data_IF_983381740115
#
_entry.id   IF_983381740115
#
_cell.length_a   1.000
_cell.length_b   1.000
_cell.length_c   1.000
_cell.angle_alpha   90.00
_cell.angle_beta   90.00
_cell.angle_gamma   90.00
#
_symmetry.space_group_name_H-M   'P 1'
#
loop_
_entity.id
_entity.type
_entity.pdbx_description
1 polymer ?
#
# COMPACT_ATOMS: atom_id res chain seq x y z
N UNK A 1 1.30 11.00 15.36
CA UNK A 1 1.04 9.93 14.80
C UNK A 1 0.91 8.67 15.99
N UNK A 2 -0.69 8.08 16.09
CA UNK A 2 -0.60 7.51 17.02
C UNK A 2 0.74 6.35 17.27
N UNK A 3 1.36 6.53 18.48
CA UNK A 3 2.10 5.56 18.77
C UNK A 3 1.96 3.72 19.14
N UNK A 4 2.44 3.01 17.86
CA UNK A 4 1.43 2.10 18.22
C UNK A 4 2.93 0.89 19.34
N UNK A 5 2.79 1.85 20.28
CA UNK A 5 3.75 1.14 21.38
C UNK A 5 5.16 0.78 21.64
N UNK A 6 5.28 1.89 20.48
CA UNK A 6 6.88 1.72 20.27
C UNK A 6 7.19 -0.11 19.34
N UNK A 7 6.29 -0.57 18.54
CA UNK A 7 6.49 -1.02 17.53
C UNK A 7 6.90 -0.90 16.42
N UNK A 8 8.20 -1.67 15.76
CA UNK A 8 8.99 -1.45 14.69
C UNK A 8 8.40 -1.82 13.57
N UNK A 9 8.62 -0.17 12.62
CA UNK A 9 8.54 -0.32 11.01
C UNK A 9 9.33 -0.42 10.10
N UNK A 10 8.66 -1.32 9.08
CA UNK A 10 9.54 -1.56 7.62
C UNK A 10 9.17 -0.15 6.74
N UNK A 11 9.76 0.33 6.07
CA UNK A 11 9.79 1.43 5.09
C UNK A 11 10.48 0.81 3.95
N UNK A 12 10.05 1.01 3.04
CA UNK A 12 10.53 0.28 1.43
C UNK A 12 9.76 1.31 0.20
N UNK A 13 10.42 1.37 -0.54
CA UNK A 13 9.76 1.78 -2.12
C UNK A 13 8.78 0.91 -2.37
N UNK A 14 8.13 1.28 -3.28
CA UNK A 14 6.65 0.66 -4.14
C UNK A 14 6.40 1.82 -5.16
N UNK A 15 5.61 1.06 -6.08
CA UNK A 15 4.58 1.85 -6.97
C UNK A 15 3.02 1.46 -6.28
N UNK A 16 2.51 3.08 -6.68
CA UNK A 16 0.90 3.40 -6.81
C UNK A 16 0.71 2.91 -8.06
N UNK A 17 -0.36 2.17 -8.26
CA UNK A 17 -1.43 2.31 -9.64
C UNK A 17 -2.17 2.98 -9.07
N UNK A 18 -2.77 4.12 -10.35
CA UNK A 18 -4.41 4.73 -10.63
C UNK A 18 -4.58 4.44 -12.04
N UNK A 19 -6.30 3.84 -12.18
CA UNK A 19 -6.80 3.68 -13.06
C UNK A 19 -6.80 4.98 -14.16
N UNK A 20 -6.83 4.85 -15.44
CA UNK A 20 -6.77 5.68 -16.20
C UNK A 20 -8.50 6.50 -16.43
N UNK A 21 -9.12 5.69 -15.31
CA UNK A 21 -10.97 6.06 -16.35
C UNK A 21 -11.69 4.94 -15.03
N UNK A 22 -12.95 5.61 -14.57
CA UNK A 22 -13.79 4.84 -12.91
C UNK A 22 -14.37 3.29 -14.00
N UNK A 23 -14.22 3.01 -15.49
CA UNK A 23 -15.01 2.07 -16.17
C UNK A 23 -13.78 1.01 -15.57
N UNK A 24 -15.27 -0.35 -15.39
CA UNK A 24 -14.53 -1.66 -14.85
C UNK A 24 -13.83 -2.08 -16.02
N UNK A 25 -13.80 -2.10 -17.14
CA UNK A 25 -12.87 -2.60 -17.76
C UNK A 25 -11.82 -1.48 -18.66
N UNK A 26 -10.85 -1.76 -18.79
CA UNK A 26 -10.00 -1.04 -19.83
C UNK A 26 -8.80 -1.69 -20.40
N UNK A 27 -8.66 -1.56 -21.68
CA UNK A 27 -7.24 -2.49 -22.57
C UNK A 27 -6.32 -1.42 -22.17
N UNK A 28 -5.97 -0.42 -21.86
CA UNK A 28 -5.21 1.01 -21.26
C UNK A 28 -4.23 0.68 -20.21
N UNK A 29 -2.91 0.33 -20.28
CA UNK A 29 -1.97 0.04 -19.68
C UNK A 29 -2.06 0.72 -17.65
N UNK A 30 -2.39 0.65 -16.83
CA UNK A 30 -2.54 1.81 -15.74
C UNK A 30 -1.39 2.60 -15.35
N UNK A 31 -1.50 3.81 -14.77
CA UNK A 31 -0.77 4.49 -13.92
C UNK A 31 0.39 4.46 -13.08
N UNK A 32 1.89 4.68 -13.02
CA UNK A 32 2.38 4.08 -11.80
C UNK A 32 3.24 5.37 -11.35
N UNK A 33 3.20 5.71 -10.27
CA UNK A 33 3.88 6.16 -9.34
C UNK A 33 4.70 5.71 -8.64
N UNK A 34 5.69 6.20 -8.33
CA UNK A 34 6.95 6.11 -7.02
C UNK A 34 6.57 6.35 -5.80
N UNK A 35 6.25 5.30 -4.94
CA UNK A 35 5.20 5.28 -3.35
C UNK A 35 6.56 4.68 -2.46
N UNK A 36 6.07 5.77 -1.57
CA UNK A 36 7.03 4.63 -0.19
C UNK A 36 5.91 4.40 0.58
N UNK A 37 6.19 2.80 0.82
CA UNK A 37 5.41 1.78 1.71
C UNK A 37 5.58 2.11 2.96
N UNK A 38 5.27 2.21 3.88
CA UNK A 38 5.00 2.23 5.64
C UNK A 38 4.32 0.94 6.14
N UNK A 39 5.15 -0.43 6.63
CA UNK A 39 4.01 -1.60 7.00
C UNK A 39 4.25 -1.37 8.46
N UNK A 40 3.20 -2.32 9.33
CA UNK A 40 3.55 -1.99 10.81
C UNK A 40 2.99 -3.47 10.75
N UNK A 41 3.76 -4.20 12.27
CA UNK A 41 3.38 -5.14 12.13
C UNK A 41 2.03 -5.68 12.34
N UNK A 42 1.59 -7.05 11.83
CA UNK A 42 0.24 -7.38 12.01
C UNK A 42 -0.77 -6.95 13.16
N UNK A 43 0.06 -7.77 13.89
CA UNK A 43 -1.19 -7.68 15.32
C UNK A 43 -1.25 -6.51 15.41
N UNK A 44 -0.25 -4.91 15.58
CA UNK A 44 -0.83 -3.78 15.84
C UNK A 44 -1.47 -3.38 14.55
N UNK A 45 -2.49 -3.93 13.71
CA UNK A 45 -3.23 -3.31 12.69
C UNK A 45 -4.81 -2.84 13.39
N UNK A 46 -5.57 -2.16 13.47
CA UNK A 46 -6.68 -1.80 14.07
C UNK A 46 -6.51 -0.99 15.47
N UNK A 47 -5.46 -0.55 16.03
CA UNK A 47 -4.90 0.32 16.73
C UNK A 47 -5.20 1.72 16.46
N UNK A 48 -5.20 2.14 15.54
CA UNK A 48 -5.47 3.94 14.94
C UNK A 48 -6.91 4.25 14.23
N UNK A 49 -7.17 5.16 13.12
CA UNK A 49 -7.95 5.16 13.09
C UNK A 49 -8.48 4.44 11.98
N UNK A 50 -9.71 4.33 11.56
CA UNK A 50 -10.45 2.92 10.55
C UNK A 50 -9.87 3.91 9.33
N UNK A 51 -9.77 2.21 8.53
CA UNK A 51 -9.15 2.27 7.27
C UNK A 51 -8.70 1.19 6.84
N UNK A 52 -8.54 1.04 5.10
CA UNK A 52 -8.10 0.01 4.42
C UNK A 52 -6.51 -0.93 5.09
N UNK A 53 -6.19 -2.19 4.90
CA UNK A 53 -5.23 -2.93 5.33
C UNK A 53 -5.17 -3.82 4.53
N UNK A 54 -3.97 -4.24 4.33
CA UNK A 54 -3.38 -5.11 3.20
C UNK A 54 -2.34 -5.93 3.93
N UNK A 55 -2.41 -7.69 3.95
CA UNK A 55 -1.08 -8.08 4.13
C UNK A 55 -0.13 -8.93 3.66
N UNK A 56 -0.85 -9.38 2.32
CA UNK A 56 -0.09 -9.38 0.95
C UNK A 56 -0.18 -8.52 -0.36
N UNK A 57 0.97 -7.67 -0.23
CA UNK A 57 1.00 -6.62 -1.08
C UNK A 57 1.34 -6.99 -2.55
N UNK A 58 1.32 -6.84 -3.89
CA UNK A 58 1.38 -6.70 -4.93
C UNK A 58 2.70 -6.74 -5.49
N UNK A 59 3.94 -7.75 -6.20
CA UNK A 59 5.00 -7.34 -6.28
C UNK A 59 5.33 -6.37 -7.58
N UNK A 60 6.08 -5.59 -7.52
CA UNK A 60 6.22 -5.48 -9.00
C UNK A 60 6.88 -6.01 -9.58
N UNK A 61 6.50 -6.28 -10.66
CA UNK A 61 7.17 -7.56 -11.81
C UNK A 61 8.43 -6.96 -12.34
N UNK A 62 9.11 -7.75 -11.95
CA UNK A 62 10.46 -7.23 -12.71
C UNK A 62 10.58 -7.72 -14.37
N UNK A 63 10.44 -6.55 -15.35
CA UNK A 63 10.86 -6.74 -16.17
C UNK A 63 12.01 -6.51 -16.81
#
# INVERSE_FOLDING_TARGET
MAELGGAAALVTEGRRETAASGALYSAAEPEREDATIRAVPYYAWDNRANGEMLVWIREEASR
#
